data_IF_197118082920
#
_entry.id   IF_197118082920
#
_cell.length_a   1.000
_cell.length_b   1.000
_cell.length_c   1.000
_cell.angle_alpha   90.00
_cell.angle_beta   90.00
_cell.angle_gamma   90.00
#
_symmetry.space_group_name_H-M   'P 1'
#
loop_
_entity.id
_entity.type
_entity.pdbx_description
1 polymer ?
#
# COMPACT_ATOMS: atom_id res chain seq x y z
N UNK A 1 14.92 7.53 -14.34
CA UNK A 1 14.24 6.35 -15.01
C UNK A 1 12.87 6.92 -15.17
N UNK A 2 12.41 6.20 -16.44
CA UNK A 2 10.65 6.53 -16.63
C UNK A 2 9.83 5.82 -15.72
N UNK A 3 8.78 6.07 -15.19
CA UNK A 3 7.64 5.64 -14.77
C UNK A 3 6.89 3.90 -15.06
N UNK A 4 7.30 4.25 -16.57
CA UNK A 4 6.69 2.60 -17.00
C UNK A 4 8.01 1.74 -16.41
N UNK A 5 9.18 1.85 -16.79
CA UNK A 5 9.94 1.08 -15.59
C UNK A 5 9.49 0.78 -14.06
N UNK A 6 9.57 1.86 -13.68
CA UNK A 6 9.32 1.65 -12.11
C UNK A 6 8.36 0.92 -12.16
N UNK A 7 7.17 1.37 -12.42
CA UNK A 7 5.91 0.12 -12.20
C UNK A 7 6.55 -1.09 -12.39
N UNK A 8 7.07 -0.97 -13.38
CA UNK A 8 7.13 -2.59 -13.60
C UNK A 8 8.16 -3.26 -13.26
N UNK A 9 9.31 -2.68 -12.67
CA UNK A 9 9.88 -3.26 -11.31
C UNK A 9 9.06 -3.46 -9.84
N UNK A 10 8.28 -2.16 -9.62
CA UNK A 10 7.20 -2.94 -8.43
C UNK A 10 6.43 -3.94 -8.68
N UNK A 11 5.68 -4.37 -9.97
CA UNK A 11 4.64 -5.19 -9.60
C UNK A 11 5.41 -6.28 -9.89
N UNK A 12 7.01 -6.58 -10.35
CA UNK A 12 7.28 -8.06 -10.38
C UNK A 12 8.16 -8.16 -8.46
N UNK A 13 8.31 -6.89 -8.15
CA UNK A 13 8.34 -7.54 -6.53
C UNK A 13 7.07 -7.83 -6.13
N UNK A 14 6.14 -7.15 -6.08
CA UNK A 14 4.58 -7.41 -5.53
C UNK A 14 4.33 -8.24 -5.39
N UNK A 15 4.47 -9.15 -6.74
CA UNK A 15 3.78 -10.65 -6.98
C UNK A 15 4.55 -11.40 -6.12
N UNK A 16 5.35 -11.61 -6.04
CA UNK A 16 6.33 -12.37 -5.49
C UNK A 16 5.63 -12.48 -4.03
N UNK A 17 5.63 -11.57 -2.87
CA UNK A 17 4.55 -11.78 -1.90
C UNK A 17 3.13 -11.44 -2.11
N UNK A 18 3.02 -11.57 -3.32
CA UNK A 18 1.20 -10.87 -3.42
C UNK A 18 0.75 -12.16 -4.23
N UNK A 19 0.51 -13.42 -4.54
CA UNK A 19 0.49 -13.92 -5.79
C UNK A 19 -1.20 -13.87 -6.24
N UNK A 20 -2.53 -13.81 -5.17
CA UNK A 20 -3.30 -12.84 -5.37
C UNK A 20 -3.62 -11.97 -6.47
N UNK A 21 -2.77 -11.40 -6.36
CA UNK A 21 -2.93 -10.08 -7.30
C UNK A 21 -2.57 -10.39 -8.47
N UNK A 22 -1.86 -10.78 -8.91
CA UNK A 22 -1.49 -11.42 -10.54
C UNK A 22 -2.80 -12.07 -11.11
N UNK A 23 -3.26 -13.45 -10.26
CA UNK A 23 -4.31 -13.92 -10.37
C UNK A 23 -5.61 -13.35 -11.05
N UNK A 24 -6.14 -12.27 -10.06
CA UNK A 24 -6.78 -11.67 -9.68
C UNK A 24 -6.83 -10.60 -11.27
N UNK A 25 -5.70 -10.28 -11.53
CA UNK A 25 -5.40 -9.07 -12.72
C UNK A 25 -5.71 -9.66 -13.73
N UNK A 26 -5.50 -11.31 -14.18
CA UNK A 26 -5.20 -11.86 -15.41
C UNK A 26 -6.84 -12.45 -15.35
N UNK A 27 -7.90 -12.37 -14.03
CA UNK A 27 -9.34 -12.42 -14.30
C UNK A 27 -10.16 -11.25 -14.99
N UNK A 28 -9.14 -10.03 -14.61
CA UNK A 28 -10.20 -8.76 -14.93
C UNK A 28 -9.63 -8.49 -16.35
N UNK A 29 -7.95 -9.45 -17.07
CA UNK A 29 -7.91 -9.24 -18.40
C UNK A 29 -8.44 -10.25 -19.34
N UNK A 30 -8.64 -11.10 -18.92
CA UNK A 30 -9.47 -12.28 -19.96
C UNK A 30 -11.06 -11.84 -20.03
N UNK A 31 -11.29 -10.25 -19.92
CA UNK A 31 -12.95 -9.69 -20.44
C UNK A 31 -12.49 -8.13 -20.68
N UNK A 32 -11.96 -7.92 -20.06
CA UNK A 32 -11.99 -6.43 -19.72
C UNK A 32 -9.89 -5.88 -21.01
N UNK A 33 -9.77 -6.48 -21.11
CA UNK A 33 -8.32 -6.27 -21.97
C UNK A 33 -7.58 -5.84 -20.62
N UNK A 34 -6.46 -4.75 -21.15
CA UNK A 34 -5.31 -4.20 -20.28
C UNK A 34 -5.87 -3.77 -19.01
N UNK A 35 -5.64 -4.51 -17.90
CA UNK A 35 -5.75 -3.68 -17.04
C UNK A 35 -5.03 -2.63 -16.03
N UNK A 36 -5.88 -1.34 -16.05
CA UNK A 36 -4.98 -0.08 -15.82
C UNK A 36 -5.02 0.38 -14.36
N UNK A 37 -3.74 0.34 -13.80
CA UNK A 37 -3.80 0.76 -12.52
C UNK A 37 -4.03 2.26 -11.87
N UNK A 38 -4.92 2.49 -10.84
CA UNK A 38 -5.26 3.61 -10.21
C UNK A 38 -4.16 4.60 -9.65
N UNK A 39 -3.34 3.79 -8.61
CA UNK A 39 -2.45 4.09 -7.91
C UNK A 39 -1.29 2.97 -7.01
N UNK A 40 -0.66 3.24 -6.67
CA UNK A 40 0.59 2.09 -5.61
C UNK A 40 0.27 3.09 -4.16
N UNK A 41 0.36 2.12 -3.19
CA UNK A 41 0.83 2.71 -1.68
C UNK A 41 1.83 2.41 -1.35
N UNK A 42 2.55 2.40 -0.58
CA UNK A 42 3.89 2.44 0.54
C UNK A 42 3.76 2.73 1.76
N UNK A 43 4.71 2.51 2.11
CA UNK A 43 4.46 2.40 4.02
C UNK A 43 6.62 2.74 3.91
N UNK A 44 6.48 3.89 5.31
CA UNK A 44 7.55 3.68 5.94
C UNK A 44 7.68 4.59 7.41
N UNK A 45 8.81 4.54 7.96
CA UNK A 45 9.01 5.60 9.30
C UNK A 45 9.89 6.56 9.34
N UNK A 46 8.92 7.56 10.06
CA UNK A 46 9.39 8.42 10.74
C UNK A 46 11.07 8.71 11.39
N UNK A 47 12.09 9.54 11.16
CA UNK A 47 13.06 9.36 11.80
C UNK A 47 13.91 8.75 11.03
N UNK A 48 13.88 7.98 9.95
CA UNK A 48 15.09 7.30 9.47
C UNK A 48 15.74 7.64 7.71
N UNK A 49 16.71 7.33 7.77
CA UNK A 49 17.07 7.51 6.02
C UNK A 49 15.73 7.40 5.29
N UNK A 50 15.04 6.45 5.38
CA UNK A 50 13.68 6.16 4.27
C UNK A 50 12.71 7.09 5.13
N UNK A 51 12.58 8.30 5.42
CA UNK A 51 11.10 8.70 5.97
C UNK A 51 10.85 9.44 4.61
N UNK A 52 9.69 9.63 5.05
CA UNK A 52 8.89 10.47 3.41
C UNK A 52 9.57 11.88 3.15
N UNK A 53 9.82 12.29 3.10
CA UNK A 53 10.52 13.73 2.87
C UNK A 53 11.84 13.08 2.29
N UNK A 54 12.00 12.10 2.42
CA UNK A 54 13.68 12.15 1.62
C UNK A 54 13.43 10.98 0.72
N UNK A 55 12.21 10.60 0.90
CA UNK A 55 11.45 9.52 -0.42
C UNK A 55 11.08 10.57 -1.69
N UNK A 56 10.77 11.94 -0.87
CA UNK A 56 9.87 12.51 -2.50
C UNK A 56 10.51 13.48 -3.00
N UNK A 57 11.96 13.42 -2.85
CA UNK A 57 12.73 13.55 -3.96
C UNK A 57 12.80 12.73 -5.43
N UNK A 58 13.00 11.44 -4.94
CA UNK A 58 13.34 10.52 -6.01
C UNK A 58 11.81 10.57 -6.62
N UNK A 59 10.36 10.48 -5.91
CA UNK A 59 9.04 11.01 -6.61
C UNK A 59 9.18 11.97 -7.81
N UNK A 60 9.46 13.07 -7.36
CA UNK A 60 9.59 13.74 -8.05
C UNK A 60 10.71 13.98 -9.54
N UNK A 61 12.08 13.10 -9.00
CA UNK A 61 12.42 12.87 -10.39
C UNK A 61 12.12 12.36 -11.37
N UNK A 62 11.14 11.66 -11.25
CA UNK A 62 9.87 10.96 -12.15
C UNK A 62 9.15 12.17 -12.67
N UNK A 63 9.03 13.01 -12.47
CA UNK A 63 7.87 14.23 -13.29
C UNK A 63 6.72 14.06 -12.36
N UNK A 64 6.78 13.59 -11.11
CA UNK A 64 5.48 13.83 -10.17
C UNK A 64 5.31 15.06 -9.36
N UNK A 65 4.22 15.51 -9.03
CA UNK A 65 4.14 16.45 -8.28
C UNK A 65 2.98 16.17 -7.06
N UNK A 66 3.39 17.03 -5.98
CA UNK A 66 2.91 16.65 -4.92
C UNK A 66 1.17 16.80 -5.06
N UNK A 67 0.24 16.10 -4.60
CA UNK A 67 -1.05 16.35 -4.91
C UNK A 67 -1.73 16.44 -3.45
N UNK A 68 -1.40 16.38 -2.54
CA UNK A 68 -2.09 16.25 -1.26
C UNK A 68 -1.61 15.76 -0.10
N UNK A 69 -1.54 16.10 1.29
CA UNK A 69 -1.13 15.86 2.52
C UNK A 69 -2.71 15.15 3.09
N UNK A 70 -1.99 14.31 4.30
CA UNK A 70 -3.12 13.69 4.86
C UNK A 70 -2.09 13.21 6.13
N UNK A 71 -3.70 13.25 7.27
CA UNK A 71 -3.23 12.57 8.60
C UNK A 71 -4.03 11.58 9.71
N UNK A 72 -3.79 10.69 9.98
CA UNK A 72 -4.02 9.65 10.56
C UNK A 72 -4.30 9.64 11.85
N UNK A 73 -5.28 10.57 12.81
CA UNK A 73 -4.40 10.53 13.87
C UNK A 73 -4.63 9.21 14.95
N UNK A 74 -5.36 8.30 14.89
CA UNK A 74 -5.58 7.49 15.50
C UNK A 74 -4.66 6.24 15.30
N UNK A 75 -3.96 6.22 14.00
CA UNK A 75 -3.32 5.00 13.45
C UNK A 75 -2.19 6.09 13.31
N UNK A 76 -1.68 6.98 14.06
CA UNK A 76 -0.24 7.68 14.02
C UNK A 76 0.62 7.91 12.91
N UNK A 77 -0.74 7.90 11.66
CA UNK A 77 0.39 8.31 10.55
C UNK A 77 0.38 9.59 9.77
N UNK A 78 1.17 10.07 9.09
CA UNK A 78 1.10 10.79 8.08
C UNK A 78 0.93 10.22 6.63
N UNK A 79 0.71 10.85 5.64
CA UNK A 79 0.67 10.46 4.11
C UNK A 79 1.15 11.80 3.29
N UNK A 80 1.34 11.23 1.94
CA UNK A 80 1.55 12.03 1.21
C UNK A 80 0.86 11.43 -0.41
N UNK A 81 -0.03 12.18 -0.86
CA UNK A 81 0.14 11.50 -2.36
C UNK A 81 0.31 12.43 -3.24
N UNK A 82 0.71 11.97 -4.61
CA UNK A 82 1.57 12.44 -5.71
C UNK A 82 1.02 12.03 -7.24
N UNK A 83 0.65 12.97 -8.19
CA UNK A 83 0.13 12.57 -9.22
C UNK A 83 1.07 13.02 -10.59
N UNK A 84 0.89 12.25 -11.25
CA UNK A 84 1.64 12.67 -12.76
C UNK A 84 0.88 13.23 -13.41
N UNK A 85 1.64 14.44 -14.32
CA UNK A 85 1.08 15.06 -15.48
C UNK A 85 0.18 14.29 -16.52
N UNK A 86 0.88 13.21 -16.79
CA UNK A 86 0.41 11.87 -17.93
C UNK A 86 -0.77 11.52 -16.99
N UNK A 87 -2.32 11.13 -17.30
CA UNK A 87 -2.61 10.90 -16.51
C UNK A 87 -3.20 8.81 -16.84
N UNK A 88 -2.64 8.41 -17.70
CA UNK A 88 -2.48 7.28 -17.71
C UNK A 88 -1.14 6.78 -17.32
N UNK A 89 -0.14 7.46 -16.27
CA UNK A 89 0.53 6.86 -15.24
C UNK A 89 -0.47 6.98 -13.78
N UNK A 90 -0.46 5.54 -12.66
CA UNK A 90 -0.37 5.10 -11.59
C UNK A 90 -0.39 6.93 -10.80
N UNK A 91 -1.25 7.13 -9.87
CA UNK A 91 -0.56 8.03 -8.69
C UNK A 91 0.22 6.93 -7.44
N UNK A 92 0.62 7.91 -6.73
CA UNK A 92 1.78 7.61 -5.61
C UNK A 92 1.40 7.76 -4.31
N UNK A 93 0.49 6.97 -3.51
CA UNK A 93 0.80 7.45 -2.22
C UNK A 93 1.22 6.82 -0.97
N UNK A 94 2.17 7.68 -0.29
CA UNK A 94 3.36 7.01 0.61
C UNK A 94 2.81 7.43 2.43
N UNK A 95 2.27 6.77 2.92
CA UNK A 95 2.38 6.89 4.22
C UNK A 95 3.33 6.25 5.14
N UNK A 96 3.44 7.22 6.49
CA UNK A 96 4.57 7.47 6.92
C UNK A 96 4.34 7.02 8.62
N UNK A 97 4.71 6.00 9.55
CA UNK A 97 4.46 6.03 10.56
C UNK A 97 5.26 7.08 11.51
N UNK A 98 4.51 7.79 12.66
CA UNK A 98 5.31 8.73 13.06
C UNK A 98 5.29 7.91 14.76
N UNK A 99 6.72 7.69 14.63
CA UNK A 99 7.85 6.26 15.43
C UNK A 99 7.41 7.40 16.98
N UNK A 100 7.28 8.73 17.07
CA UNK A 100 7.72 9.67 18.14
C UNK A 100 6.49 9.45 18.65
N UNK A 101 5.16 9.15 18.36
CA UNK A 101 4.04 8.95 19.13
C UNK A 101 3.89 7.59 19.78
N UNK A 102 4.71 6.49 19.29
CA UNK A 102 4.49 5.40 20.26
C UNK A 102 5.22 5.42 21.45
N UNK A 103 4.88 4.21 22.28
CA UNK A 103 5.79 3.63 23.48
C UNK A 103 7.30 3.61 23.24
N UNK A 104 7.96 4.55 24.27
CA UNK A 104 9.24 4.13 23.89
C UNK A 104 10.09 2.76 24.35
N UNK A 105 8.93 1.74 24.55
CA UNK A 105 9.59 0.26 24.03
C UNK A 105 9.80 0.37 22.14
N UNK A 106 8.12 0.41 21.70
CA UNK A 106 8.35 0.63 20.31
C UNK A 106 9.27 1.19 19.51
N UNK A 107 9.53 2.90 20.13
CA UNK A 107 10.39 3.70 19.63
C UNK A 107 11.96 3.03 19.36
N UNK A 108 12.40 2.37 20.56
CA UNK A 108 13.53 1.39 20.58
C UNK A 108 13.45 0.39 20.07
N UNK A 109 12.74 -0.75 20.08
CA UNK A 109 12.84 -1.39 19.18
C UNK A 109 12.86 -1.35 17.67
N UNK A 110 11.89 -0.17 17.40
CA UNK A 110 12.19 0.34 15.57
C UNK A 110 13.47 0.70 15.51
N UNK A 111 13.59 1.73 16.39
CA UNK A 111 15.41 2.03 16.18
C UNK A 111 16.20 1.48 16.00
N UNK A 112 16.21 0.09 17.34
CA UNK A 112 17.06 -0.74 16.78
C UNK A 112 17.85 -1.68 15.59
N UNK A 113 16.54 -1.45 14.34
CA UNK A 113 16.23 -2.00 12.70
C UNK A 113 16.88 -1.08 12.62
N UNK A 114 16.13 0.37 12.35
CA UNK A 114 16.36 1.57 11.25
C UNK A 114 17.60 1.92 11.04
N UNK A 115 18.66 1.90 12.95
CA UNK A 115 19.71 2.64 12.72
C UNK A 115 20.78 1.69 12.08
N UNK A 116 20.28 0.30 11.22
CA UNK A 116 21.07 -0.22 10.06
C UNK A 116 20.88 0.43 8.84
N UNK A 117 20.48 1.33 8.59
CA UNK A 117 19.67 1.42 6.95
C UNK A 117 21.06 2.22 7.38
N UNK A 118 21.89 2.45 5.84
CA UNK A 118 23.06 2.92 5.00
C UNK A 118 22.54 4.62 4.49
N UNK A 119 22.23 5.33 4.38
CA UNK A 119 22.57 6.78 4.56
C UNK A 119 22.73 6.62 2.87
N UNK A 120 23.62 5.85 2.39
CA UNK A 120 24.03 5.49 0.97
C UNK A 120 23.02 5.51 0.07
N UNK A 121 22.88 6.70 -1.17
CA UNK A 121 22.60 6.92 -2.16
C UNK A 121 21.18 6.64 -2.63
N UNK A 122 20.31 6.60 -1.58
CA UNK A 122 18.88 6.55 -1.77
C UNK A 122 18.33 6.50 -3.39
N UNK A 123 18.34 5.21 -3.82
CA UNK A 123 17.76 5.72 -5.55
C UNK A 123 16.11 5.15 -5.81
N UNK A 124 15.70 5.05 -6.70
CA UNK A 124 13.99 4.47 -6.88
C UNK A 124 14.09 3.13 -6.34
N UNK A 125 15.32 2.38 -6.29
CA UNK A 125 14.81 0.79 -5.58
C UNK A 125 14.35 0.43 -4.77
N UNK A 126 14.79 1.63 -3.58
CA UNK A 126 14.03 1.53 -2.41
C UNK A 126 12.80 0.83 -2.13
N UNK A 127 12.14 1.21 -3.14
CA UNK A 127 10.76 1.02 -3.21
C UNK A 127 10.10 -0.57 -3.50
N UNK A 128 10.95 -1.58 -4.08
CA UNK A 128 11.39 -2.59 -4.19
C UNK A 128 12.53 -3.30 -3.63
N UNK A 129 13.81 -2.87 -3.23
CA UNK A 129 14.52 -3.85 -1.94
C UNK A 129 14.21 -3.75 -1.05
N UNK A 130 12.85 -4.23 -0.62
CA UNK A 130 12.51 -4.84 0.68
C UNK A 130 13.31 -4.34 2.08
N UNK A 131 13.06 -4.93 3.11
CA UNK A 131 14.18 -4.77 3.87
C UNK A 131 15.77 -4.09 4.08
N UNK A 132 16.01 -3.41 4.21
CA UNK A 132 17.30 -2.38 4.80
C UNK A 132 17.98 -3.24 6.15
N UNK A 133 17.24 -4.12 6.84
CA UNK A 133 17.78 -4.17 8.60
C UNK A 133 17.75 -5.71 8.38
N UNK A 134 17.93 -6.21 9.57
CA UNK A 134 18.09 -7.71 9.52
C UNK A 134 16.67 -8.07 10.11
N UNK A 135 16.34 -9.18 9.73
CA UNK A 135 15.00 -9.66 10.13
C UNK A 135 14.61 -9.67 12.14
N UNK A 136 13.64 -8.89 12.32
CA UNK A 136 13.53 -9.30 13.45
C UNK A 136 13.16 -10.08 14.33
N UNK A 137 13.39 -10.92 15.65
CA UNK A 137 12.34 -11.96 16.15
C UNK A 137 10.98 -12.16 16.00
N UNK A 138 11.04 -12.74 16.66
CA UNK A 138 9.27 -13.66 16.26
C UNK A 138 8.67 -12.58 17.46
N UNK A 139 9.36 -12.57 18.89
CA UNK A 139 8.75 -11.90 20.16
C UNK A 139 8.84 -9.85 19.67
N UNK A 140 9.97 -9.61 18.95
CA UNK A 140 9.76 -8.38 18.22
C UNK A 140 8.57 -7.97 17.88
N UNK A 141 8.37 -8.80 16.73
CA UNK A 141 7.04 -8.30 15.58
C UNK A 141 6.08 -8.73 16.55
N UNK A 142 5.83 -9.69 17.31
CA UNK A 142 4.47 -9.67 18.05
C UNK A 142 4.64 -8.59 18.89
N UNK A 143 5.44 -8.43 19.72
CA UNK A 143 5.36 -7.34 20.74
C UNK A 143 4.86 -5.87 19.79
N UNK A 144 5.04 -5.87 18.92
CA UNK A 144 5.09 -4.10 17.96
C UNK A 144 3.99 -4.13 17.50
N UNK A 145 3.45 -5.84 16.90
CA UNK A 145 1.74 -5.49 16.52
C UNK A 145 1.05 -5.47 18.00
N UNK A 146 1.22 -5.68 18.36
CA UNK A 146 0.31 -5.13 19.78
C UNK A 146 -0.29 -4.03 20.09
N UNK A 147 1.03 -3.00 20.03
CA UNK A 147 1.08 -1.34 19.83
C UNK A 147 0.52 -0.83 18.39
N UNK A 148 1.20 -1.29 17.33
CA UNK A 148 0.96 -0.76 15.68
C UNK A 148 1.00 -2.08 14.87
N UNK A 149 -0.21 -2.58 13.88
CA UNK A 149 0.71 -3.51 13.15
C UNK A 149 1.03 -3.18 11.94
N UNK A 150 0.88 -1.98 11.97
CA UNK A 150 1.53 -1.31 10.54
C UNK A 150 3.18 -1.04 10.73
N UNK A 151 3.62 -0.76 12.27
CA UNK A 151 5.14 -0.82 12.07
C UNK A 151 5.56 -2.19 12.44
N UNK A 152 4.46 -3.27 13.05
CA UNK A 152 5.48 -4.99 12.81
C UNK A 152 5.09 -5.40 11.21
N UNK A 153 4.36 -4.70 10.45
CA UNK A 153 4.50 -5.45 8.89
C UNK A 153 5.36 -4.59 8.48
N UNK A 154 5.68 -3.02 8.22
CA UNK A 154 6.70 -2.52 7.82
C UNK A 154 8.28 -2.87 8.07
N UNK A 155 8.60 -3.56 9.38
CA UNK A 155 9.57 -4.02 10.15
C UNK A 155 10.00 -5.84 9.58
N UNK A 156 9.47 -6.21 9.30
CA UNK A 156 9.10 -7.35 8.63
C UNK A 156 9.05 -7.45 7.23
N UNK A 157 8.27 -6.78 6.83
CA UNK A 157 7.91 -6.77 4.77
C UNK A 157 9.25 -5.38 4.32
N UNK A 158 9.43 -4.76 5.17
CA UNK A 158 10.34 -3.29 4.80
C UNK A 158 9.52 -2.57 3.43
N UNK A 159 10.56 -1.66 2.90
CA UNK A 159 9.73 -0.26 1.95
C UNK A 159 9.29 -0.95 0.61
N UNK A 160 8.08 -1.22 0.87
CA UNK A 160 7.47 -2.50 0.14
C UNK A 160 6.26 -1.78 -0.63
N UNK A 161 5.75 -2.03 -1.78
CA UNK A 161 4.59 -1.62 -2.30
C UNK A 161 3.61 -2.65 -1.27
N UNK A 162 2.65 -1.59 -0.53
CA UNK A 162 1.22 -2.45 0.15
C UNK A 162 0.58 -2.77 -0.71
N UNK A 163 0.12 -2.04 -1.28
CA UNK A 163 -1.10 -2.67 -2.64
C UNK A 163 -0.83 -1.65 -3.82
N UNK A 164 -1.14 -2.60 -5.11
CA UNK A 164 -1.72 -1.68 -6.35
C UNK A 164 -3.01 -2.03 -6.15
N UNK A 165 -3.80 -0.76 -7.27
CA UNK A 165 -5.12 -0.45 -7.25
C UNK A 165 -5.26 -0.69 -8.35
N UNK A 166 -6.49 -1.47 -8.91
CA UNK A 166 -7.37 -1.51 -10.20
C UNK A 166 -8.26 -0.28 -10.31
N UNK A 167 -7.48 0.48 -11.24
CA UNK A 167 -9.24 1.33 -11.76
C UNK A 167 -10.22 1.00 -12.17
N UNK A 168 -11.40 0.97 -11.88
CA UNK A 168 -12.49 0.31 -12.25
C UNK A 168 -13.70 1.31 -13.12
N UNK A 169 -12.55 1.96 -13.53
CA UNK A 169 -13.02 3.45 -14.52
C UNK A 169 -12.47 3.01 -15.91
N UNK A 170 -11.44 2.49 -16.28
CA UNK A 170 -10.82 1.36 -17.17
C UNK A 170 -11.64 -0.15 -17.27
N UNK A 171 -11.92 -0.29 -16.36
CA UNK A 171 -12.70 -1.72 -16.85
C UNK A 171 -13.60 -1.82 -17.83
N UNK A 172 -14.12 -2.64 -19.11
CA UNK A 172 -15.17 -2.75 -20.27
C UNK A 172 -16.45 -3.02 -20.05
N UNK A 173 -16.28 -4.10 -18.96
CA UNK A 173 -17.48 -5.21 -18.28
C UNK A 173 -18.24 -4.60 -17.38
N UNK A 174 -17.64 -4.15 -16.43
CA UNK A 174 -18.56 -2.89 -15.55
C UNK A 174 -18.01 -1.89 -14.75
N UNK A 175 -18.46 -1.14 -14.43
CA UNK A 175 -18.45 0.41 -14.17
C UNK A 175 -18.96 0.42 -12.21
N UNK A 176 -19.20 -0.71 -11.51
CA UNK A 176 -19.77 -0.71 -10.22
C UNK A 176 -18.76 -1.21 -9.77
N UNK A 177 -18.34 -0.94 -8.52
CA UNK A 177 -17.28 -1.57 -7.55
C UNK A 177 -18.24 -3.02 -6.64
N UNK A 178 -19.07 -3.53 -6.71
CA UNK A 178 -19.68 -3.73 -6.43
C UNK A 178 -19.85 -5.36 -7.03
N UNK A 179 -19.29 -4.92 -8.44
CA UNK A 179 -19.68 -6.53 -9.18
C UNK A 179 -18.56 -6.74 -9.36
N UNK A 180 -17.18 -5.78 -9.06
CA UNK A 180 -15.85 -6.19 -9.53
C UNK A 180 -16.06 -7.22 -7.92
N UNK A 181 -16.04 -6.20 -7.24
CA UNK A 181 -15.89 -7.16 -5.71
C UNK A 181 -16.55 -8.75 -5.53
N UNK A 182 -17.45 -8.69 -6.20
CA UNK A 182 -18.51 -10.12 -6.57
C UNK A 182 -16.98 -10.84 -7.49
N UNK A 183 -17.12 -10.06 -8.65
CA UNK A 183 -16.46 -11.17 -9.44
C UNK A 183 -15.11 -11.81 -8.59
N UNK A 184 -14.46 -11.29 -7.92
CA UNK A 184 -13.16 -11.42 -6.83
C UNK A 184 -13.61 -12.61 -6.02
N UNK A 185 -14.36 -12.48 -5.05
CA UNK A 185 -15.57 -13.42 -4.19
C UNK A 185 -15.24 -14.88 -5.10
N UNK A 186 -15.80 -14.60 -6.63
CA UNK A 186 -16.55 -15.67 -7.03
C UNK A 186 -15.49 -16.62 -7.23
N UNK A 187 -14.35 -15.64 -7.73
CA UNK A 187 -13.04 -16.59 -8.06
C UNK A 187 -12.44 -17.25 -6.96
N UNK A 188 -12.82 -16.77 -5.63
CA UNK A 188 -12.14 -17.50 -4.20
C UNK A 188 -11.64 -16.88 -3.58
N UNK A 189 -11.27 -15.57 -3.92
CA UNK A 189 -10.37 -14.34 -2.77
C UNK A 189 -11.20 -14.36 -1.81
N UNK A 190 -10.76 -13.52 -0.58
CA UNK A 190 -11.28 -12.85 0.32
C UNK A 190 -11.13 -11.72 0.23
N UNK A 191 -12.60 -10.82 0.55
CA UNK A 191 -12.63 -9.53 0.21
C UNK A 191 -12.51 -8.87 1.85
N UNK A 192 -11.95 -7.46 1.89
CA UNK A 192 -11.81 -6.75 3.80
C UNK A 192 -13.41 -6.37 3.88
N UNK A 193 -13.92 -6.99 4.91
CA UNK A 193 -15.40 -6.35 4.76
C UNK A 193 -15.70 -5.53 6.31
N UNK A 194 -14.11 -4.85 6.76
CA UNK A 194 -14.02 -3.94 8.00
C UNK A 194 -15.10 -2.31 7.27
N UNK A 195 -16.15 -2.32 8.20
CA UNK A 195 -16.82 -1.08 7.50
C UNK A 195 -17.36 -0.96 6.15
N UNK A 196 -17.75 -2.04 5.99
CA UNK A 196 -18.28 -2.46 4.99
C UNK A 196 -17.20 -3.29 3.46
N UNK A 197 -17.95 -3.94 2.86
CA UNK A 197 -17.07 -4.22 1.58
C UNK A 197 -16.63 -3.15 0.65
N UNK A 198 -17.72 -2.52 0.39
CA UNK A 198 -17.20 -0.87 -0.20
C UNK A 198 -17.18 0.23 0.91
N UNK A 199 -15.74 0.75 0.84
CA UNK A 199 -15.58 2.12 1.42
C UNK A 199 -15.49 3.46 0.56
N UNK A 200 -16.54 4.31 1.27
CA UNK A 200 -16.67 5.63 0.56
C UNK A 200 -18.34 5.35 -0.18
N UNK A 201 -18.40 6.20 -0.83
CA UNK A 201 -20.16 6.44 -1.76
C UNK A 201 -19.81 7.55 -3.02
N UNK A 202 -20.49 7.23 -4.01
CA UNK A 202 -20.73 8.07 -5.07
C UNK A 202 -20.73 9.63 -4.49
N UNK A 203 -20.95 10.55 -3.61
CA UNK A 203 -21.35 11.42 -3.04
C UNK A 203 -19.99 11.66 -2.50
N UNK A 204 -19.19 10.77 -1.86
CA UNK A 204 -18.17 11.07 -1.73
C UNK A 204 -16.88 10.99 -2.99
N UNK A 205 -17.32 11.10 -4.44
CA UNK A 205 -16.56 11.24 -5.18
C UNK A 205 -15.43 9.72 -5.39
N UNK A 206 -15.23 9.44 -4.33
CA UNK A 206 -14.28 7.57 -4.66
C UNK A 206 -15.08 6.57 -3.82
N UNK A 207 -15.48 5.53 -4.27
CA UNK A 207 -15.51 4.07 -3.76
C UNK A 207 -14.45 3.44 -4.00
N UNK A 208 -13.79 2.36 -2.72
CA UNK A 208 -12.83 1.90 -2.68
C UNK A 208 -13.40 0.23 -2.40
N UNK A 209 -12.45 -0.90 -2.56
CA UNK A 209 -12.45 -2.40 -1.64
C UNK A 209 -11.72 -2.73 -2.49
N UNK A 210 -11.25 -3.88 -1.31
CA UNK A 210 -10.02 -4.60 -1.12
C UNK A 210 -10.13 -5.86 -0.98
N UNK A 211 -8.92 -7.00 -1.33
CA UNK A 211 -8.69 -8.19 -0.89
C UNK A 211 -8.40 -8.15 0.14
N UNK A 212 -8.21 -9.35 1.51
CA UNK A 212 -8.12 -9.41 2.41
C UNK A 212 -6.06 -9.54 1.97
N UNK A 213 -4.94 -9.27 2.83
CA UNK A 213 -3.88 -9.70 2.26
C UNK A 213 -3.53 -10.89 2.36
N UNK A 214 -2.45 -11.49 0.93
CA UNK A 214 -1.79 -12.41 1.18
C UNK A 214 -1.35 -13.16 2.54
N UNK A 215 -1.07 -14.20 2.63
CA UNK A 215 0.19 -14.54 3.95
C UNK A 215 0.48 -15.49 3.54
N UNK A 216 2.11 -15.27 3.78
CA UNK A 216 3.49 -16.15 3.92
C UNK A 216 4.14 -16.36 4.78
N UNK A 217 4.99 -17.63 4.73
CA UNK A 217 5.60 -18.29 5.75
C UNK A 217 6.82 -17.39 5.47
N UNK A 218 7.33 -16.75 6.57
CA UNK A 218 8.51 -15.55 7.36
C UNK A 218 9.47 -16.31 8.02
N UNK A 219 11.05 -16.40 7.68
CA UNK A 219 12.14 -17.24 8.62
C UNK A 219 12.29 -15.58 9.31
N UNK A 220 12.33 -15.84 10.73
CA UNK A 220 12.63 -14.83 11.78
C UNK A 220 13.77 -14.76 12.33
N UNK A 221 13.90 -13.78 13.20
CA UNK A 221 15.95 -14.16 13.56
C UNK A 221 15.04 -15.42 14.94
N UNK A 222 16.49 -16.04 14.86
CA UNK A 222 16.44 -17.57 15.64
C UNK A 222 16.06 -18.68 15.19
N UNK A 223 15.82 -18.94 13.46
CA UNK A 223 15.37 -20.02 12.53
C UNK A 223 13.66 -20.20 13.38
N UNK A 224 13.08 -19.68 13.54
CA UNK A 224 11.93 -19.26 13.77
C UNK A 224 10.93 -19.21 12.28
N UNK A 225 9.86 -19.56 12.18
CA UNK A 225 9.21 -19.68 10.98
C UNK A 225 7.81 -19.36 11.30
N UNK A 226 7.42 -18.34 10.36
CA UNK A 226 5.46 -17.98 11.18
C UNK A 226 4.84 -17.20 9.69
N UNK A 227 3.63 -17.44 9.82
CA UNK A 227 2.88 -17.03 8.61
C UNK A 227 2.47 -15.78 9.08
N UNK A 228 2.91 -14.48 8.10
CA UNK A 228 2.05 -13.51 8.45
C UNK A 228 1.49 -12.79 7.16
N UNK A 229 0.54 -11.59 7.16
CA UNK A 229 0.44 -11.15 6.07
C UNK A 229 1.06 -10.40 5.32
N UNK A 230 0.95 -10.37 4.39
CA UNK A 230 2.03 -9.76 3.22
C UNK A 230 1.20 -8.66 2.68
N UNK A 231 0.72 -8.53 1.22
CA UNK A 231 0.23 -7.16 0.95
C UNK A 231 -1.38 -7.47 -0.09
N UNK A 232 -2.12 -6.53 0.07
CA UNK A 232 -3.48 -6.95 -0.55
C UNK A 232 -3.53 -6.17 -2.35
N UNK A 233 -4.83 -6.31 -2.57
CA UNK A 233 -5.06 -5.67 -4.12
C UNK A 233 -6.51 -5.09 -4.18
N UNK A 234 -6.26 -3.69 -4.03
CA UNK A 234 -7.06 -2.56 -3.93
C UNK A 234 -7.88 -2.38 -5.83
N UNK A 235 -9.21 -1.96 -5.50
CA UNK A 235 -9.85 -1.74 -6.75
C UNK A 235 -10.69 -0.06 -6.25
N UNK A 236 -10.83 0.85 -6.86
CA UNK A 236 -11.10 2.21 -6.75
C UNK A 236 -11.91 2.44 -8.17
N UNK A 237 -13.00 3.02 -7.85
CA UNK A 237 -14.17 3.55 -8.53
C UNK A 237 -14.24 4.95 -8.08
N UNK A 238 -13.60 6.13 -9.21
CA UNK A 238 -13.66 7.59 -9.34
C UNK A 238 -14.86 7.94 -9.50
N UNK A 239 -15.72 8.88 -9.11
CA UNK A 239 -16.77 9.78 -9.66
C UNK A 239 -16.52 11.23 -10.22
N UNK A 240 -16.78 11.84 -11.16
CA UNK A 240 -16.97 13.09 -11.77
C UNK A 240 -17.70 13.76 -10.13
N UNK A 241 -17.49 15.12 -10.34
CA UNK A 241 -17.72 16.04 -9.17
C UNK A 241 -19.12 16.97 -9.84
N UNK A 242 -19.62 18.01 -9.41
CA UNK A 242 -20.60 18.88 -10.13
C UNK A 242 -20.68 19.56 -11.52
N UNK A 243 -19.07 19.58 -11.94
CA UNK A 243 -18.23 20.50 -12.96
C UNK A 243 -17.89 19.26 -13.60
N UNK A 244 -18.44 17.86 -13.54
CA UNK A 244 -17.72 16.78 -14.26
C UNK A 244 -16.40 16.71 -14.54
N UNK A 245 -15.69 16.86 -13.74
CA UNK A 245 -14.07 16.71 -13.50
C UNK A 245 -13.86 15.33 -11.99
N UNK A 246 -13.79 14.50 -12.84
CA UNK A 246 -13.05 13.29 -12.18
C UNK A 246 -12.48 13.34 -10.95
N UNK A 247 -12.43 13.13 -9.71
CA UNK A 247 -12.05 13.44 -8.58
C UNK A 247 -10.91 12.42 -8.47
N UNK A 248 -9.60 13.46 -8.27
CA UNK A 248 -8.14 12.93 -8.17
C UNK A 248 -7.73 12.41 -6.86
N UNK A 249 -8.30 12.78 -5.57
CA UNK A 249 -7.62 12.58 -4.69
C UNK A 249 -7.78 11.61 -3.42
N UNK A 250 -7.69 11.36 -2.35
CA UNK A 250 -7.63 10.67 -1.60
C UNK A 250 -9.12 10.89 -0.22
N UNK A 251 -9.14 9.95 0.14
CA UNK A 251 -10.28 10.02 1.45
C UNK A 251 -9.89 9.46 2.79
N UNK A 252 -9.30 9.76 3.62
CA UNK A 252 -9.14 9.60 4.95
C UNK A 252 -9.44 8.75 5.49
N UNK A 253 -10.82 8.65 5.78
CA UNK A 253 -12.21 7.93 5.88
C UNK A 253 -12.37 6.41 5.46
N UNK A 254 -11.63 6.40 4.09
CA UNK A 254 -11.45 5.34 3.16
C UNK A 254 -10.31 4.63 3.76
N UNK A 255 -9.35 5.32 3.60
CA UNK A 255 -7.90 4.86 3.80
C UNK A 255 -7.35 4.10 4.89
N UNK A 256 -8.43 4.69 6.06
CA UNK A 256 -8.64 4.26 7.64
C UNK A 256 -8.96 2.59 7.54
N UNK A 257 -10.31 2.65 6.58
CA UNK A 257 -10.42 1.10 6.58
C UNK A 257 -9.63 -0.02 5.73
N UNK A 258 -9.19 0.31 4.48
CA UNK A 258 -7.97 0.01 3.84
C UNK A 258 -6.92 -0.83 4.63
N UNK A 259 -6.50 -0.05 5.44
CA UNK A 259 -5.25 -0.21 6.20
C UNK A 259 -5.79 -1.35 7.03
N UNK A 260 -6.54 -1.91 7.46
CA UNK A 260 -7.75 -3.05 7.96
C UNK A 260 -6.78 -4.36 6.98
N UNK A 261 -6.76 -4.06 5.92
CA UNK A 261 -6.36 -5.24 5.03
C UNK A 261 -5.57 -6.39 5.33
N UNK A 262 -4.56 -5.39 5.83
CA UNK A 262 -3.22 -6.32 6.50
C UNK A 262 -3.42 -6.70 7.81
N UNK A 263 -4.83 -6.50 8.51
CA UNK A 263 -5.09 -7.06 10.13
C UNK A 263 -4.69 -8.94 10.29
N UNK A 264 -3.66 -8.76 11.15
CA UNK A 264 -3.31 -10.32 11.26
C UNK A 264 -4.21 -11.12 11.73
N UNK A 265 -5.30 -10.13 13.11
CA UNK A 265 -6.54 -10.80 13.98
C UNK A 265 -7.51 -11.33 13.06
#
# INVERSE_FOLDING_TARGET
>A
MKPELFFSELWQDYIEITPQAEKIKQLFEATDGTVINDHVAFRTFAHTPLQLDNLVPLIFSMGYELQDEYTFTAKKLRAKSFIHPDPSVPKIFISELRTELLSEDAQAMIKKYTDQIEEKDLDLSVFWSARHWEMPSWDEYHALMEETEYGAWLLAIGVRVNHFTVSINHLTTTNEIRDVLQRVKDAGFGVNTVGGEVKGTKESLLEQGSTMADRQEYEFAGDQKHEIPTCFYEFAMRHPNAEGVVYQGFIEANADKIFESTNAK
#
